data_IF_463847972850
#
_entry.id   IF_463847972850
#
_cell.length_a   1.000
_cell.length_b   1.000
_cell.length_c   1.000
_cell.angle_alpha   90.00
_cell.angle_beta   90.00
_cell.angle_gamma   90.00
#
_symmetry.space_group_name_H-M   'P 1'
#
loop_
_entity.id
_entity.type
_entity.pdbx_description
1 polymer ?
#
# COMPACT_ATOMS: atom_id res chain seq x y z
N UNK A 1 16.21 4.46 9.21
CA UNK A 1 16.28 3.70 10.42
C UNK A 1 16.88 5.06 11.18
N UNK A 2 16.68 5.05 12.54
CA UNK A 2 16.72 5.66 14.10
C UNK A 2 17.99 5.58 14.49
N UNK A 3 19.12 5.88 14.74
CA UNK A 3 20.14 5.86 15.57
C UNK A 3 20.18 5.80 17.05
N UNK A 4 19.23 6.88 17.31
CA UNK A 4 19.39 7.38 18.68
C UNK A 4 17.46 7.09 19.59
N UNK A 5 17.91 6.52 20.66
CA UNK A 5 16.84 6.38 21.19
C UNK A 5 15.58 7.50 21.53
N UNK A 6 14.57 7.91 21.54
CA UNK A 6 14.00 9.14 21.50
C UNK A 6 12.63 8.40 22.51
N UNK A 7 12.31 10.00 23.42
CA UNK A 7 11.33 9.90 23.96
C UNK A 7 9.84 9.06 24.20
N UNK A 8 9.50 8.81 23.06
CA UNK A 8 8.53 7.73 22.22
C UNK A 8 8.51 6.59 22.16
N UNK A 9 9.74 6.02 21.99
CA UNK A 9 10.27 4.97 21.92
C UNK A 9 9.63 3.54 22.38
N UNK A 10 8.86 2.72 21.46
CA UNK A 10 8.52 1.84 21.90
C UNK A 10 9.38 0.95 23.18
N UNK A 11 8.53 0.57 24.57
CA UNK A 11 9.37 0.20 25.65
C UNK A 11 9.41 -1.47 25.73
N UNK A 12 8.24 -1.77 25.27
CA UNK A 12 7.72 -2.98 25.61
C UNK A 12 6.34 -3.46 24.77
N UNK A 13 6.22 -4.70 24.59
CA UNK A 13 4.82 -5.01 24.39
C UNK A 13 3.93 -6.29 24.68
N UNK A 14 2.35 -6.11 25.03
CA UNK A 14 1.76 -6.71 26.44
C UNK A 14 2.42 -8.62 25.78
N UNK A 15 2.52 -9.07 26.78
CA UNK A 15 2.34 -10.67 27.26
C UNK A 15 4.15 -10.76 26.86
N UNK A 16 5.22 -10.03 26.08
CA UNK A 16 7.00 -9.98 25.75
C UNK A 16 7.67 -9.41 26.93
N UNK A 17 7.68 -9.93 28.27
CA UNK A 17 8.38 -9.62 29.00
C UNK A 17 9.66 -9.69 29.14
N UNK A 18 10.31 -10.30 27.83
CA UNK A 18 12.07 -9.82 27.50
C UNK A 18 12.07 -8.77 26.19
N UNK A 19 11.20 -8.52 25.78
CA UNK A 19 11.24 -8.04 24.62
C UNK A 19 11.51 -8.62 23.45
N UNK A 20 11.35 -10.20 23.53
CA UNK A 20 11.93 -10.66 22.14
C UNK A 20 11.36 -10.17 20.91
N UNK A 21 9.96 -9.92 20.45
CA UNK A 21 9.37 -9.28 20.19
C UNK A 21 9.87 -7.97 19.13
N UNK A 22 9.93 -7.00 19.89
CA UNK A 22 10.94 -5.62 19.76
C UNK A 22 11.66 -5.84 19.14
N UNK A 23 13.17 -6.90 19.53
CA UNK A 23 14.20 -7.20 19.32
C UNK A 23 14.25 -7.67 17.81
N UNK A 24 13.38 -8.89 17.51
CA UNK A 24 13.30 -9.20 16.14
C UNK A 24 12.94 -8.39 15.38
N UNK A 25 11.63 -7.78 15.26
CA UNK A 25 11.27 -6.74 14.47
C UNK A 25 11.84 -5.52 14.31
N UNK A 26 12.41 -4.89 15.16
CA UNK A 26 13.05 -3.67 15.39
C UNK A 26 14.55 -3.35 15.15
N UNK A 27 15.32 -4.64 15.75
CA UNK A 27 16.96 -4.15 16.29
C UNK A 27 17.87 -5.59 15.58
N UNK A 28 17.16 -6.46 14.87
CA UNK A 28 17.54 -8.10 14.29
C UNK A 28 18.21 -7.30 13.13
N UNK A 29 17.76 -6.64 12.40
CA UNK A 29 18.40 -6.40 11.45
C UNK A 29 19.75 -5.50 11.13
N UNK A 30 19.65 -4.36 11.91
CA UNK A 30 20.74 -3.51 12.33
C UNK A 30 20.67 -3.27 13.61
N UNK A 31 22.51 -3.63 13.81
CA UNK A 31 22.26 -4.24 15.86
C UNK A 31 22.60 -2.58 16.02
N UNK A 32 21.71 -2.12 17.20
CA UNK A 32 22.12 -1.02 17.72
C UNK A 32 21.18 0.20 17.07
N UNK A 33 20.83 0.07 16.16
CA UNK A 33 19.64 1.20 15.21
C UNK A 33 18.19 0.54 15.13
N UNK A 34 17.26 1.49 15.64
CA UNK A 34 16.02 1.02 15.14
C UNK A 34 15.24 1.17 13.70
N UNK A 35 14.86 0.17 13.54
CA UNK A 35 14.16 0.11 11.82
C UNK A 35 12.95 0.12 12.03
N UNK A 36 12.41 1.32 11.57
CA UNK A 36 11.37 1.69 11.43
C UNK A 36 10.62 0.95 9.98
N UNK A 37 11.06 0.29 9.08
CA UNK A 37 10.39 -0.52 7.64
C UNK A 37 9.91 0.70 6.95
N UNK A 38 10.49 1.91 7.03
CA UNK A 38 9.71 2.52 6.01
C UNK A 38 11.09 3.38 5.32
N UNK A 39 11.52 3.70 3.72
CA UNK A 39 11.79 4.67 3.48
C UNK A 39 11.89 5.75 3.05
N UNK A 40 12.85 6.77 3.52
CA UNK A 40 13.22 7.51 3.23
C UNK A 40 14.18 8.62 2.39
N UNK A 41 14.00 9.62 1.75
CA UNK A 41 15.56 10.54 1.05
C UNK A 41 15.12 12.03 2.02
N UNK A 42 16.48 12.50 1.66
CA UNK A 42 16.27 13.81 2.41
C UNK A 42 17.09 14.68 1.41
N UNK A 43 15.96 15.70 1.21
CA UNK A 43 16.41 17.00 -0.15
C UNK A 43 17.35 17.71 0.49
N UNK A 44 17.91 18.69 -0.65
CA UNK A 44 18.58 19.61 -0.54
C UNK A 44 18.31 20.66 0.88
N UNK A 45 17.15 21.07 1.08
CA UNK A 45 17.22 21.80 2.03
C UNK A 45 17.13 21.54 3.59
N UNK A 46 17.25 19.50 3.37
CA UNK A 46 17.77 18.98 4.51
C UNK A 46 15.97 18.57 5.27
N UNK A 47 15.20 18.16 4.41
CA UNK A 47 13.90 17.86 4.99
C UNK A 47 13.41 16.30 4.39
N UNK A 48 12.81 15.59 5.24
CA UNK A 48 12.60 14.09 4.95
C UNK A 48 11.35 13.71 4.29
N UNK A 49 11.34 12.91 2.58
CA UNK A 49 10.45 12.61 1.96
C UNK A 49 10.20 11.40 2.34
N UNK A 50 9.03 10.64 2.68
CA UNK A 50 8.69 9.45 3.42
C UNK A 50 8.60 8.71 1.98
N UNK A 51 9.20 8.01 1.20
CA UNK A 51 8.79 6.83 0.33
C UNK A 51 8.10 6.12 0.21
N UNK A 52 7.44 5.71 1.61
CA UNK A 52 6.50 4.37 1.90
C UNK A 52 7.41 3.36 2.54
N UNK A 53 6.59 2.10 2.58
CA UNK A 53 7.49 1.02 3.19
C UNK A 53 8.39 0.20 2.34
N UNK A 54 9.56 -0.32 3.23
CA UNK A 54 10.40 -0.49 2.04
C UNK A 54 10.01 -2.15 1.65
N UNK A 55 8.73 -3.09 2.76
CA UNK A 55 8.22 -4.02 2.47
C UNK A 55 6.84 -4.14 1.02
N UNK A 56 6.19 -2.42 1.01
CA UNK A 56 5.48 -2.27 0.09
C UNK A 56 6.18 -1.94 -1.09
N UNK A 57 6.91 -2.64 -2.14
CA UNK A 57 7.38 -2.64 -3.01
C UNK A 57 6.85 -3.55 -4.05
N UNK A 58 6.79 -3.30 -5.30
CA UNK A 58 6.28 -3.91 -6.18
C UNK A 58 7.22 -4.31 -7.61
N UNK A 59 8.04 -5.35 -7.88
CA UNK A 59 9.01 -5.70 -9.06
C UNK A 59 8.28 -6.05 -10.33
N UNK A 60 8.35 -5.32 -11.00
CA UNK A 60 7.39 -5.18 -12.72
C UNK A 60 8.70 -5.26 -13.46
N UNK A 61 9.07 -5.96 -13.90
CA UNK A 61 9.80 -6.36 -14.89
C UNK A 61 11.33 -6.03 -14.52
N UNK A 62 11.87 -6.43 -13.23
CA UNK A 62 13.51 -5.80 -12.54
C UNK A 62 12.97 -4.75 -11.80
N UNK A 63 12.12 -4.14 -12.44
CA UNK A 63 12.15 -2.51 -11.61
C UNK A 63 11.51 -2.47 -10.24
N UNK A 64 12.02 -2.04 -9.19
CA UNK A 64 11.35 -1.32 -8.04
C UNK A 64 10.28 -0.44 -8.10
N UNK A 65 9.41 -1.03 -8.06
CA UNK A 65 8.21 0.42 -7.51
C UNK A 65 7.56 0.48 -6.47
N UNK A 66 7.75 1.90 -5.68
CA UNK A 66 6.71 2.06 -4.28
C UNK A 66 5.25 2.16 -4.43
N UNK A 67 4.70 1.55 -4.02
CA UNK A 67 3.16 1.34 -3.90
C UNK A 67 2.64 2.79 -3.84
N UNK A 68 3.45 3.51 -2.82
CA UNK A 68 3.07 5.07 -2.34
C UNK A 68 3.23 6.23 -3.69
N UNK A 69 4.45 5.87 -4.56
CA UNK A 69 4.57 6.55 -5.47
C UNK A 69 3.03 6.44 -6.67
N UNK A 70 2.82 5.37 -6.82
CA UNK A 70 1.55 5.10 -7.80
C UNK A 70 0.28 5.64 -6.91
N UNK A 71 0.12 5.58 -5.59
CA UNK A 71 -1.24 6.42 -5.15
C UNK A 71 -0.81 7.52 -5.10
N UNK A 72 0.02 8.11 -5.15
CA UNK A 72 0.39 9.63 -4.74
C UNK A 72 -0.29 10.22 -5.92
N UNK A 73 0.41 9.91 -7.10
CA UNK A 73 0.21 9.99 -8.50
C UNK A 73 -1.29 9.76 -9.05
N UNK A 74 -2.30 8.51 -8.66
CA UNK A 74 -3.33 8.76 -8.29
C UNK A 74 -4.29 9.55 -7.84
N UNK A 75 -4.22 10.18 -6.70
CA UNK A 75 -4.57 10.93 -5.64
C UNK A 75 -4.51 12.14 -6.24
N UNK A 76 -3.76 12.39 -6.87
CA UNK A 76 -3.86 13.92 -7.52
C UNK A 76 -4.42 14.11 -8.62
N UNK A 77 -5.13 13.15 -9.41
CA UNK A 77 -5.69 13.38 -10.03
C UNK A 77 -7.05 13.77 -9.28
N UNK A 78 -8.21 14.10 -10.15
CA UNK A 78 -9.33 15.21 -9.67
C UNK A 78 -10.44 14.18 -8.90
N UNK A 79 -10.42 13.39 -10.05
CA UNK A 79 -11.62 12.25 -9.68
C UNK A 79 -11.48 11.09 -8.70
N UNK A 80 -10.02 11.23 -7.60
CA UNK A 80 -9.39 10.28 -7.30
C UNK A 80 -9.61 10.54 -5.52
N UNK A 81 -10.96 9.97 -5.00
CA UNK A 81 -10.54 10.35 -3.36
C UNK A 81 -9.57 9.64 -3.10
N UNK A 82 -9.34 8.10 -2.99
CA UNK A 82 -8.51 7.63 -2.16
C UNK A 82 -7.49 6.38 -3.30
N UNK A 83 -6.91 6.26 -3.12
CA UNK A 83 -6.29 4.61 -4.08
C UNK A 83 -5.65 3.89 -3.05
N UNK A 84 -5.41 2.71 -3.37
CA UNK A 84 -4.67 1.49 -2.74
C UNK A 84 -3.95 0.88 -4.14
N UNK A 85 -2.16 -0.01 -3.96
CA UNK A 85 -1.85 -0.25 -4.37
C UNK A 85 -1.25 -1.70 -4.01
N UNK A 86 -1.43 -2.49 -4.87
CA UNK A 86 -0.46 -3.72 -4.41
C UNK A 86 0.08 -4.65 -5.20
N UNK A 87 1.29 -5.09 -5.56
CA UNK A 87 1.53 -6.20 -6.56
C UNK A 87 1.00 -7.41 -6.45
N UNK A 88 0.55 -7.87 -7.95
CA UNK A 88 -0.04 -9.34 -8.11
C UNK A 88 0.75 -10.20 -9.31
N UNK A 89 1.05 -11.45 -9.32
CA UNK A 89 1.06 -12.24 -10.08
C UNK A 89 1.11 -11.91 -11.27
N UNK A 90 1.79 -12.01 -12.23
CA UNK A 90 2.09 -11.35 -13.50
C UNK A 90 2.81 -12.30 -14.53
N UNK A 91 2.60 -13.03 -15.57
CA UNK A 91 3.35 -14.38 -16.27
C UNK A 91 4.57 -14.08 -16.75
N UNK A 92 4.58 -12.45 -17.56
CA UNK A 92 5.16 -11.99 -18.41
C UNK A 92 6.19 -11.11 -16.97
N UNK A 93 5.71 -10.18 -16.36
CA UNK A 93 5.93 -8.81 -15.80
C UNK A 93 6.95 -9.44 -14.54
N UNK A 94 6.69 -10.86 -13.67
CA UNK A 94 6.75 -11.22 -12.73
C UNK A 94 5.60 -10.72 -11.87
N UNK A 95 5.35 -9.51 -11.50
CA UNK A 95 4.36 -8.90 -11.16
C UNK A 95 3.94 -7.66 -11.42
N UNK A 96 2.52 -7.59 -10.93
CA UNK A 96 1.67 -6.73 -12.24
C UNK A 96 1.16 -5.56 -10.99
N UNK A 97 0.79 -4.27 -11.19
CA UNK A 97 0.37 -3.22 -10.76
C UNK A 97 -1.31 -3.92 -10.55
N UNK A 98 -1.88 -3.80 -9.22
CA UNK A 98 -3.02 -3.81 -9.27
C UNK A 98 -3.69 -2.77 -8.17
N UNK A 99 -4.34 -1.22 -8.86
CA UNK A 99 -4.91 -0.61 -8.34
C UNK A 99 -6.40 -0.92 -7.58
N UNK A 100 -6.85 -0.08 -6.46
CA UNK A 100 -7.97 0.23 -6.33
C UNK A 100 -8.39 1.59 -5.76
N UNK A 101 -9.27 1.67 -6.16
CA UNK A 101 -9.60 3.59 -6.42
C UNK A 101 -10.98 3.42 -5.90
N UNK A 102 -11.39 4.73 -4.75
CA UNK A 102 -12.27 4.73 -4.88
C UNK A 102 -12.55 6.37 -5.10
N UNK A 103 -13.59 6.72 -6.17
CA UNK A 103 -14.02 8.21 -6.61
C UNK A 103 -14.50 9.53 -5.60
N UNK A 104 -14.17 10.43 -6.24
CA UNK A 104 -14.98 11.38 -5.01
C UNK A 104 -16.62 11.67 -5.46
N UNK A 105 -17.32 12.16 -5.02
CA UNK A 105 -18.49 12.50 -5.37
C UNK A 105 -18.86 13.66 -6.50
N UNK A 106 -19.81 12.66 -7.26
CA UNK A 106 -19.85 13.27 -8.60
C UNK A 106 -19.19 12.39 -9.88
N UNK A 107 -18.27 11.29 -9.40
CA UNK A 107 -17.38 10.99 -10.31
C UNK A 107 -18.15 9.80 -10.16
N UNK A 108 -17.95 8.62 -11.46
CA UNK A 108 -18.87 7.40 -11.61
C UNK A 108 -17.72 6.76 -11.90
N UNK A 109 -18.02 5.04 -11.82
CA UNK A 109 -17.20 4.54 -12.68
C UNK A 109 -17.24 4.12 -14.18
N UNK A 110 -16.10 4.20 -14.96
CA UNK A 110 -16.53 3.95 -16.45
C UNK A 110 -15.09 3.63 -16.76
N UNK A 111 -15.50 3.20 -18.46
CA UNK A 111 -13.77 2.73 -18.71
C UNK A 111 -13.10 4.32 -19.05
N UNK A 112 -13.51 5.35 -19.40
CA UNK A 112 -12.79 6.32 -19.72
C UNK A 112 -11.91 6.88 -18.89
N UNK A 113 -12.90 7.05 -17.43
CA UNK A 113 -11.79 7.57 -16.03
C UNK A 113 -10.50 6.41 -15.96
N UNK A 114 -11.34 4.82 -16.01
CA UNK A 114 -10.35 4.39 -15.66
C UNK A 114 -9.07 4.31 -16.93
N UNK A 115 -9.18 4.70 -18.00
CA UNK A 115 -8.13 5.14 -18.89
C UNK A 115 -7.83 6.05 -18.59
N UNK A 116 -8.42 7.14 -18.22
CA UNK A 116 -7.54 8.57 -17.63
C UNK A 116 -6.86 8.78 -16.52
N UNK A 117 -7.14 7.82 -15.47
CA UNK A 117 -6.20 7.34 -14.38
C UNK A 117 -5.20 6.60 -14.66
N UNK A 118 -5.09 5.39 -15.60
CA UNK A 118 -3.94 5.01 -16.50
C UNK A 118 -3.17 5.80 -17.04
N UNK A 119 -3.61 6.24 -17.93
CA UNK A 119 -2.77 7.63 -18.91
C UNK A 119 -2.12 8.84 -17.84
N UNK A 120 -2.91 9.00 -16.63
CA UNK A 120 -2.12 10.23 -15.54
C UNK A 120 -1.02 9.20 -15.02
N UNK A 121 -1.08 8.15 -14.33
CA UNK A 121 0.17 7.39 -13.50
C UNK A 121 1.47 7.25 -14.65
N UNK A 122 0.99 7.07 -16.12
CA UNK A 122 2.01 7.49 -17.23
C UNK A 122 2.72 7.91 -17.46
N UNK A 123 1.92 9.47 -17.30
CA UNK A 123 2.46 11.01 -17.76
C UNK A 123 3.06 11.31 -16.26
N UNK A 124 2.80 10.99 -15.33
CA UNK A 124 3.61 11.60 -13.72
C UNK A 124 4.77 10.82 -13.41
N UNK A 125 4.51 9.72 -13.87
CA UNK A 125 5.74 8.35 -13.17
C UNK A 125 6.26 8.14 -14.51
N UNK A 126 5.48 7.87 -15.21
CA UNK A 126 5.99 6.53 -16.49
C UNK A 126 5.45 5.21 -16.86
N UNK A 127 5.96 4.76 -18.04
CA UNK A 127 5.64 3.66 -18.72
C UNK A 127 5.55 2.81 -17.69
N UNK A 128 6.37 2.37 -16.78
CA UNK A 128 6.59 1.21 -15.87
C UNK A 128 6.05 1.17 -14.89
N UNK A 129 4.67 2.14 -14.47
CA UNK A 129 3.81 2.28 -13.36
C UNK A 129 2.84 2.41 -13.60
N UNK A 130 2.03 1.99 -15.47
CA UNK A 130 1.15 1.66 -15.66
C UNK A 130 0.41 0.88 -14.84
N UNK A 131 -0.41 0.65 -14.49
CA UNK A 131 -1.47 -0.32 -13.82
C UNK A 131 -2.03 -0.70 -14.32
N UNK A 132 -2.14 -2.61 -14.49
CA UNK A 132 -2.42 -3.48 -15.71
C UNK A 132 -3.94 -3.90 -14.96
N UNK A 133 -4.15 -3.57 -13.91
CA UNK A 133 -5.53 -3.95 -13.25
C UNK A 133 -6.32 -2.37 -12.03
N UNK A 134 -7.28 -1.66 -12.73
CA UNK A 134 -8.05 -0.85 -11.86
C UNK A 134 -9.24 -1.10 -11.51
N UNK A 135 -9.58 -1.77 -10.40
CA UNK A 135 -10.86 -1.55 -9.65
C UNK A 135 -11.34 -0.49 -9.27
N UNK A 136 -12.50 -0.24 -8.96
CA UNK A 136 -13.08 0.88 -8.91
C UNK A 136 -13.63 0.46 -7.49
N UNK A 137 -13.46 0.96 -6.34
CA UNK A 137 -14.51 0.44 -4.91
C UNK A 137 -15.12 1.93 -4.10
N UNK A 138 -15.64 1.06 -3.75
CA UNK A 138 -16.79 2.15 -2.66
C UNK A 138 -15.99 2.47 -1.84
N UNK A 139 -14.89 1.76 -0.81
CA UNK A 139 -14.30 2.31 -0.06
C UNK A 139 -13.03 0.95 0.14
N UNK A 140 -12.36 1.55 0.93
CA UNK A 140 -10.42 0.62 1.05
C UNK A 140 -11.32 0.17 2.84
N UNK A 141 -10.50 -1.28 2.58
CA UNK A 141 -10.64 -1.88 3.83
C UNK A 141 -9.37 -0.77 5.28
N UNK A 142 -9.99 -0.13 5.99
CA UNK A 142 -9.12 0.20 6.99
C UNK A 142 -9.60 -0.09 8.16
N UNK A 143 -8.78 -0.05 8.61
CA UNK A 143 -8.58 -0.28 10.59
C UNK A 143 -9.41 0.87 11.09
N UNK A 144 -10.34 0.91 12.14
CA UNK A 144 -10.57 2.01 13.22
C UNK A 144 -9.84 3.00 13.52
N UNK A 145 -8.49 3.05 12.95
CA UNK A 145 -7.18 4.03 13.02
C UNK A 145 -7.59 5.05 11.88
N UNK A 146 -8.06 4.02 10.94
CA UNK A 146 -7.81 4.63 8.87
C UNK A 146 -6.62 4.19 8.37
N UNK A 147 -6.05 3.09 9.23
CA UNK A 147 -4.52 2.50 8.21
C UNK A 147 -5.53 1.47 7.01
N UNK A 148 -5.33 1.63 5.92
CA UNK A 148 -5.79 0.55 4.92
C UNK A 148 -4.82 -0.15 5.66
N UNK A 149 -5.59 -1.43 5.38
CA UNK A 149 -5.00 -3.10 5.47
C UNK A 149 -5.07 -3.98 4.39
N UNK A 150 -3.85 -3.41 3.34
CA UNK A 150 -3.15 -3.75 2.47
C UNK A 150 -2.78 -5.41 2.33
N UNK A 151 -2.64 -5.65 3.86
CA UNK A 151 -2.91 -7.43 3.76
C UNK A 151 -4.19 -8.08 2.70
N UNK A 152 -5.43 -7.35 3.27
CA UNK A 152 -6.61 -7.76 2.54
C UNK A 152 -6.10 -7.45 0.78
N UNK A 153 -6.19 -6.49 0.59
CA UNK A 153 -6.23 -6.25 -1.05
C UNK A 153 -5.36 -7.09 -1.76
N UNK A 154 -4.07 -6.85 -1.21
CA UNK A 154 -2.85 -8.39 -1.53
C UNK A 154 -3.72 -9.68 -2.53
N UNK A 155 -4.39 -9.77 -0.88
CA UNK A 155 -5.05 -11.26 -1.10
C UNK A 155 -6.20 -11.53 -2.47
N UNK A 156 -6.84 -10.27 -2.45
CA UNK A 156 -7.63 -10.60 -3.27
C UNK A 156 -7.33 -10.33 -4.81
N UNK A 157 -5.88 -9.47 -4.60
CA UNK A 157 -5.76 -9.34 -5.99
C UNK A 157 -4.83 -10.66 -6.34
N UNK A 158 -4.51 -11.55 -5.19
CA UNK A 158 -3.48 -12.88 -5.35
C UNK A 158 -4.47 -13.63 -5.74
N UNK A 159 -5.68 -13.43 -5.53
CA UNK A 159 -6.96 -14.78 -5.83
C UNK A 159 -7.39 -15.67 -4.70
N UNK A 160 -6.44 -15.65 -3.85
CA UNK A 160 -6.52 -16.01 -2.36
C UNK A 160 -7.60 -15.35 -1.32
N UNK A 161 -8.56 -15.40 -1.71
CA UNK A 161 -10.12 -15.37 -1.13
C UNK A 161 -9.95 -15.79 0.03
N UNK A 162 -9.97 -17.70 0.44
CA UNK A 162 -10.07 -18.12 1.61
C UNK A 162 -8.76 -17.92 2.68
N UNK A 163 -7.85 -17.44 2.22
CA UNK A 163 -7.23 -16.81 3.05
C UNK A 163 -6.90 -15.76 3.48
N UNK A 164 -8.18 -14.47 3.68
CA UNK A 164 -8.15 -13.12 3.75
C UNK A 164 -7.11 -13.30 5.52
N UNK A 165 -7.88 -13.97 6.04
CA UNK A 165 -7.48 -13.95 7.49
C UNK A 165 -7.96 -12.92 8.72
N UNK A 166 -7.43 -12.42 9.19
CA UNK A 166 -7.92 -11.99 10.60
C UNK A 166 -8.81 -10.32 10.04
N UNK A 167 -9.83 -10.28 10.09
CA UNK A 167 -10.60 -8.84 9.39
C UNK A 167 -10.83 -8.46 10.62
N UNK A 168 -10.96 -8.62 11.95
CA UNK A 168 -11.86 -8.45 13.08
C UNK A 168 -11.64 -7.24 13.49
N UNK A 169 -10.08 -6.09 13.13
CA UNK A 169 -9.52 -5.00 13.63
C UNK A 169 -10.19 -3.89 12.44
N UNK A 170 -11.48 -4.42 11.09
CA UNK A 170 -11.77 -3.54 10.02
C UNK A 170 -12.85 -2.76 10.78
N UNK A 171 -12.99 -1.74 10.19
CA UNK A 171 -13.90 -0.55 10.69
C UNK A 171 -15.05 -0.41 10.29
N UNK A 172 -15.02 -1.10 9.19
CA UNK A 172 -16.37 -1.70 8.15
C UNK A 172 -15.84 -3.25 7.13
N UNK A 173 -16.36 -4.22 7.65
CA UNK A 173 -16.17 -5.33 7.34
C UNK A 173 -16.70 -5.47 5.98
N UNK A 174 -17.80 -4.90 5.49
CA UNK A 174 -19.05 -5.37 4.46
C UNK A 174 -18.24 -4.45 3.20
N UNK A 175 -16.48 -4.04 3.00
CA UNK A 175 -16.26 -3.49 2.27
C UNK A 175 -15.17 -4.66 1.25
N UNK A 176 -14.93 -5.42 2.24
CA UNK A 176 -14.23 -7.23 1.75
C UNK A 176 -14.98 -7.51 0.35
N UNK A 177 -16.36 -8.26 1.16
CA UNK A 177 -17.41 -8.44 0.73
C UNK A 177 -17.92 -7.54 -1.19
N UNK A 178 -17.90 -6.37 -1.20
CA UNK A 178 -17.59 -5.37 -2.21
C UNK A 178 -16.68 -5.62 -3.34
N UNK A 179 -15.33 -5.61 -2.49
CA UNK A 179 -13.91 -5.91 -3.13
C UNK A 179 -14.30 -6.99 -4.28
N UNK A 180 -14.47 -8.20 -3.06
CA UNK A 180 -14.61 -9.35 -3.96
C UNK A 180 -15.18 -9.49 -5.30
N UNK A 181 -16.40 -8.95 -4.94
CA UNK A 181 -17.50 -8.89 -6.08
C UNK A 181 -17.05 -7.97 -7.41
N UNK A 182 -16.41 -7.08 -7.13
CA UNK A 182 -15.74 -5.91 -8.16
C UNK A 182 -14.25 -6.81 -8.75
N UNK A 183 -13.78 -7.94 -7.86
CA UNK A 183 -12.34 -8.36 -8.45
C UNK A 183 -11.96 -8.08 -9.79
N UNK A 184 -11.24 -8.06 -10.53
CA UNK A 184 -11.06 -8.39 -11.95
C UNK A 184 -9.73 -9.52 -11.84
N UNK A 185 -10.51 -10.73 -13.05
CA UNK A 185 -9.63 -11.82 -12.92
C UNK A 185 -8.53 -11.61 -13.60
#
# INVERSE_FOLDING_TARGET
MIEKPWPGMLRGTYGDPENKRIKEVYFSRFAGKYFTGDGARVDEDGDYWLMGRVDDVINVSGHRLGTAEVESALVSHESVAEAAVVGYPHDIKGEGIYVYVTLKDGFKPSDDIKKMLVGHVRTVIGPIASPDKLQFAPGLPKTRSGKIMRRILRKIAHNQVDELGDTSPLADPSVVDMLLKGRLA
#
